data_IF_215773780722
#
_entry.id   IF_215773780722
#
_cell.length_a   1.000
_cell.length_b   1.000
_cell.length_c   1.000
_cell.angle_alpha   90.00
_cell.angle_beta   90.00
_cell.angle_gamma   90.00
#
_symmetry.space_group_name_H-M   'P 1'
#
loop_
_entity.id
_entity.type
_entity.pdbx_description
1 polymer ?
#
# COMPACT_ATOMS: atom_id res chain seq x y z
N UNK A 1 -28.55 -16.46 4.22
CA UNK A 1 -28.64 -15.25 3.27
C UNK A 1 -28.05 -15.72 2.23
N UNK A 2 -29.00 -15.14 0.68
CA UNK A 2 -28.21 -15.52 -0.23
C UNK A 2 -26.75 -15.32 -0.49
N UNK A 3 -25.95 -16.19 -1.21
CA UNK A 3 -24.67 -15.98 -1.22
C UNK A 3 -24.27 -14.58 -2.26
N UNK A 4 -25.70 -14.63 -3.19
CA UNK A 4 -25.61 -13.57 -4.36
C UNK A 4 -26.19 -12.19 -3.51
N UNK A 5 -26.71 -12.06 -2.40
CA UNK A 5 -27.04 -10.91 -1.80
C UNK A 5 -25.85 -10.61 -0.66
N UNK A 6 -25.23 -11.67 -0.23
CA UNK A 6 -24.08 -11.45 0.47
C UNK A 6 -22.56 -11.06 -0.57
N UNK A 7 -22.42 -11.43 -1.05
CA UNK A 7 -21.38 -10.81 -2.35
C UNK A 7 -21.27 -9.18 -2.78
N UNK A 8 -22.49 -9.12 -2.96
CA UNK A 8 -23.11 -7.75 -3.19
C UNK A 8 -23.10 -6.86 -1.67
N UNK A 9 -22.89 -6.86 -0.61
CA UNK A 9 -22.82 -6.50 0.79
C UNK A 9 -21.93 -5.94 0.77
N UNK A 10 -20.46 -7.40 0.69
CA UNK A 10 -19.42 -7.43 0.87
C UNK A 10 -18.52 -6.05 0.06
N UNK A 11 -18.78 -6.68 -1.11
CA UNK A 11 -18.40 -5.87 -2.46
C UNK A 11 -18.16 -4.33 -2.19
N UNK A 12 -19.90 -4.03 -1.40
CA UNK A 12 -19.70 -2.37 -1.10
C UNK A 12 -19.36 -2.19 0.07
N UNK A 13 -18.74 -2.64 1.26
CA UNK A 13 -18.62 -2.77 2.43
C UNK A 13 -17.04 -2.14 2.07
N UNK A 14 -16.11 -3.28 1.24
CA UNK A 14 -15.07 -3.25 1.32
C UNK A 14 -14.42 -2.27 0.14
N UNK A 15 -15.39 -1.63 -1.07
CA UNK A 15 -14.63 -0.48 -1.77
C UNK A 15 -14.85 0.68 -1.21
N UNK A 16 -15.88 0.53 0.02
CA UNK A 16 -16.31 2.02 0.73
C UNK A 16 -14.70 2.07 1.76
N UNK A 17 -14.45 0.49 2.03
CA UNK A 17 -13.22 1.01 3.71
C UNK A 17 -12.35 1.26 2.58
N UNK A 18 -11.60 0.58 1.53
CA UNK A 18 -10.56 0.68 0.64
C UNK A 18 -10.74 2.68 0.26
N UNK A 19 -12.03 2.72 0.14
CA UNK A 19 -11.98 4.51 -0.47
C UNK A 19 -11.75 5.14 0.77
N UNK A 20 -12.18 4.68 2.22
CA UNK A 20 -11.55 5.85 3.10
C UNK A 20 -10.43 5.85 3.42
N UNK A 21 -9.78 4.43 3.54
CA UNK A 21 -8.46 3.86 3.72
C UNK A 21 -7.64 4.37 3.15
N UNK A 22 -7.49 4.21 1.13
CA UNK A 22 -6.52 4.33 0.47
C UNK A 22 -6.66 6.24 0.03
N UNK A 23 -8.05 6.67 -0.30
CA UNK A 23 -7.77 8.02 -0.67
C UNK A 23 -7.96 8.60 0.50
N UNK A 24 -9.22 8.24 1.20
CA UNK A 24 -9.81 9.92 2.25
C UNK A 24 -8.12 9.81 3.18
N UNK A 25 -7.26 8.89 3.20
CA UNK A 25 -6.67 8.36 4.37
C UNK A 25 -7.25 8.24 6.01
N UNK A 26 -8.04 8.03 5.69
CA UNK A 26 -9.43 7.98 7.33
C UNK A 26 -10.11 6.83 7.29
N UNK A 27 -9.64 5.51 7.66
CA UNK A 27 -10.12 4.18 7.61
C UNK A 27 -11.24 4.10 8.58
N UNK A 28 -12.36 3.91 8.51
CA UNK A 28 -13.72 3.69 9.42
C UNK A 28 -13.59 2.37 10.10
N UNK A 29 -12.93 1.38 9.83
CA UNK A 29 -12.80 -0.10 10.34
C UNK A 29 -11.26 -0.50 10.70
N UNK A 30 -10.71 -1.63 11.28
CA UNK A 30 -9.55 -1.87 11.71
C UNK A 30 -8.77 -2.64 10.13
N UNK A 31 -7.95 -2.92 9.53
CA UNK A 31 -7.08 -3.72 9.30
C UNK A 31 -7.68 -5.35 8.96
N UNK A 32 -7.81 -5.68 10.40
CA UNK A 32 -7.74 -6.84 10.86
C UNK A 32 -9.61 -7.52 10.25
N UNK A 33 -10.31 -6.61 10.64
CA UNK A 33 -11.90 -6.35 10.39
C UNK A 33 -11.73 -6.39 8.61
N UNK A 34 -11.36 -5.89 7.90
CA UNK A 34 -11.06 -5.73 6.12
C UNK A 34 -10.92 -6.46 6.36
N UNK A 35 -9.53 -7.01 6.16
CA UNK A 35 -8.86 -8.78 6.09
C UNK A 35 -9.96 -9.72 6.24
N UNK A 36 -10.50 -9.71 7.12
CA UNK A 36 -11.83 -10.77 8.12
C UNK A 36 -12.93 -10.58 6.58
N UNK A 37 -13.15 -9.53 6.30
CA UNK A 37 -14.54 -9.46 4.89
C UNK A 37 -13.82 -9.85 3.86
N UNK A 38 -12.58 -9.38 3.35
CA UNK A 38 -12.16 -9.84 2.21
C UNK A 38 -12.32 -11.17 2.05
N UNK A 39 -11.39 -11.95 2.83
CA UNK A 39 -11.44 -13.26 2.59
C UNK A 39 -12.64 -14.30 2.75
N UNK A 40 -13.79 -13.30 3.38
CA UNK A 40 -15.23 -14.16 2.98
C UNK A 40 -15.69 -13.84 2.13
N UNK A 41 -15.46 -12.62 1.15
CA UNK A 41 -15.66 -12.53 -0.31
C UNK A 41 -14.98 -13.42 -1.09
N UNK A 42 -13.77 -13.31 -1.05
CA UNK A 42 -13.08 -14.44 -1.99
C UNK A 42 -13.25 -15.73 -2.00
N UNK A 43 -13.21 -16.47 -0.43
CA UNK A 43 -14.31 -17.51 -0.57
C UNK A 43 -15.68 -18.07 -1.48
N UNK A 44 -16.13 -16.92 -0.73
CA UNK A 44 -17.55 -16.93 -1.80
C UNK A 44 -17.35 -16.84 -3.53
N UNK A 45 -16.56 -15.70 -3.43
CA UNK A 45 -16.55 -15.69 -5.34
C UNK A 45 -15.77 -17.00 -5.65
N UNK A 46 -14.97 -17.86 -5.18
CA UNK A 46 -14.50 -19.31 -4.93
C UNK A 46 -15.87 -20.12 -5.44
N UNK A 47 -16.34 -19.87 -4.29
CA UNK A 47 -17.15 -21.07 -4.77
C UNK A 47 -18.60 -20.83 -5.59
N UNK A 48 -18.98 -19.97 -5.56
CA UNK A 48 -19.79 -18.98 -6.65
C UNK A 48 -19.42 -18.14 -7.66
N UNK A 49 -18.67 -18.39 -8.68
CA UNK A 49 -17.88 -17.83 -10.06
C UNK A 49 -18.91 -17.01 -10.42
N UNK A 50 -19.69 -17.48 -10.98
CA UNK A 50 -20.98 -16.73 -11.73
C UNK A 50 -21.83 -15.38 -11.00
N UNK A 51 -21.28 -14.95 -9.46
CA UNK A 51 -21.57 -13.70 -8.97
C UNK A 51 -20.43 -13.08 -8.89
N UNK A 52 -19.70 -13.41 -9.68
CA UNK A 52 -18.55 -12.57 -9.29
C UNK A 52 -18.77 -10.98 -9.57
N UNK A 53 -19.03 -9.89 -8.98
CA UNK A 53 -18.73 -8.41 -9.69
C UNK A 53 -17.97 -7.62 -10.04
N UNK A 54 -18.01 -7.20 -11.05
CA UNK A 54 -16.40 -6.67 -12.35
C UNK A 54 -16.42 -5.24 -11.18
N UNK A 55 -16.75 -5.16 -10.51
CA UNK A 55 -16.27 -3.84 -9.28
C UNK A 55 -15.73 -4.51 -8.08
N UNK A 56 -15.79 -5.92 -7.82
CA UNK A 56 -15.55 -6.61 -6.53
C UNK A 56 -13.85 -5.84 -6.30
N UNK A 57 -13.40 -5.98 -4.93
CA UNK A 57 -12.32 -5.54 -4.39
C UNK A 57 -11.20 -6.91 -4.81
N UNK A 58 -11.76 -7.90 -4.57
CA UNK A 58 -11.12 -9.10 -5.28
C UNK A 58 -10.08 -9.14 -6.76
N UNK A 59 -10.81 -8.44 -7.62
CA UNK A 59 -10.26 -8.25 -8.48
C UNK A 59 -9.63 -7.15 -8.94
N UNK A 60 -9.45 -6.23 -7.93
CA UNK A 60 -8.67 -5.20 -7.92
C UNK A 60 -7.11 -5.17 -7.68
N UNK A 61 -7.01 -5.16 -8.50
CA UNK A 61 -4.64 -4.67 -8.23
C UNK A 61 -4.95 -3.42 -8.16
N UNK A 62 -4.90 -3.47 -6.25
CA UNK A 62 -4.45 -2.16 -5.57
C UNK A 62 -4.91 -0.32 -6.09
N UNK A 63 -4.74 0.53 -5.27
CA UNK A 63 -5.91 1.47 -5.00
C UNK A 63 -5.53 2.56 -5.96
N UNK A 64 -6.52 3.05 -5.88
CA UNK A 64 -7.75 4.90 -6.32
C UNK A 64 -6.11 5.40 -6.39
N UNK A 65 -6.15 5.99 -7.34
CA UNK A 65 -5.52 7.06 -7.47
C UNK A 65 -5.54 8.76 -7.72
N UNK A 66 -5.36 9.56 -6.58
CA UNK A 66 -5.91 10.72 -6.53
C UNK A 66 -6.02 11.86 -7.55
N UNK A 67 -6.87 13.16 -7.99
CA UNK A 67 -6.62 13.67 -9.31
C UNK A 67 -5.08 15.36 -8.88
N UNK A 68 -5.42 15.03 -7.72
CA UNK A 68 -4.78 16.07 -7.04
C UNK A 68 -3.05 16.14 -7.51
N UNK A 69 -2.39 14.82 -7.97
CA UNK A 69 -0.98 14.61 -7.92
C UNK A 69 -0.78 14.20 -9.82
N UNK A 70 -0.03 14.57 -10.53
CA UNK A 70 0.36 14.22 -11.25
C UNK A 70 0.51 12.63 -11.31
N UNK A 71 -0.25 11.70 -12.58
CA UNK A 71 -0.63 10.46 -12.30
C UNK A 71 1.02 9.95 -13.09
N UNK A 72 1.47 8.81 -12.37
CA UNK A 72 2.97 8.15 -13.15
C UNK A 72 2.54 6.86 -13.30
N UNK A 73 2.39 6.65 -14.93
CA UNK A 73 2.66 5.09 -14.99
C UNK A 73 4.10 4.58 -14.99
N UNK A 74 4.31 3.25 -13.85
CA UNK A 74 5.20 2.59 -13.77
C UNK A 74 5.47 1.53 -15.16
N UNK A 75 6.44 1.50 -15.82
CA UNK A 75 7.43 0.92 -16.98
C UNK A 75 7.37 -0.38 -16.36
N UNK A 76 7.55 -0.78 -15.29
CA UNK A 76 7.11 -2.20 -14.48
C UNK A 76 6.18 -2.40 -13.39
N UNK A 77 5.22 -2.97 -13.55
CA UNK A 77 3.61 -3.08 -12.92
C UNK A 77 4.31 -3.13 -11.23
N UNK A 78 4.17 -2.33 -10.15
CA UNK A 78 4.59 -2.76 -8.73
C UNK A 78 3.73 -4.18 -8.30
N UNK A 79 4.07 -5.19 -7.64
CA UNK A 79 3.14 -6.44 -7.61
C UNK A 79 2.40 -6.27 -6.15
N UNK A 80 1.08 -6.72 -6.26
CA UNK A 80 1.19 -7.33 -5.02
C UNK A 80 1.71 -8.49 -4.29
N UNK A 81 1.83 -8.70 -3.11
CA UNK A 81 1.89 -10.26 -2.39
C UNK A 81 0.39 -11.21 -1.86
N UNK A 82 0.70 -11.63 -2.14
CA UNK A 82 -0.42 -12.98 -1.47
C UNK A 82 -0.10 -13.04 -0.15
N UNK A 83 -0.85 -13.17 1.09
CA UNK A 83 -0.85 -13.13 2.34
C UNK A 83 -1.04 -14.52 2.83
N UNK A 84 -0.41 -15.04 3.68
CA UNK A 84 -0.63 -16.46 4.24
C UNK A 84 -0.56 -16.13 6.09
N UNK A 85 -1.57 -17.03 6.77
CA UNK A 85 -2.09 -16.70 7.98
C UNK A 85 -2.21 -17.80 9.13
N UNK A 86 -1.05 -18.82 8.99
CA UNK A 86 -1.05 -20.00 8.81
C UNK A 86 0.09 -20.87 8.66
N UNK A 87 0.77 -21.02 9.56
CA UNK A 87 1.53 -21.96 9.38
C UNK A 87 1.61 -22.87 8.08
N UNK A 88 0.36 -23.84 8.11
CA UNK A 88 -0.11 -24.64 6.89
C UNK A 88 -0.27 -23.66 5.81
N UNK A 89 -0.63 -22.40 5.45
CA UNK A 89 -0.80 -21.88 4.27
C UNK A 89 0.71 -21.98 4.23
N UNK A 90 1.44 -20.97 4.71
CA UNK A 90 3.03 -21.44 4.49
C UNK A 90 4.22 -22.62 4.03
N UNK A 91 3.65 -23.72 4.52
CA UNK A 91 4.03 -24.51 3.89
C UNK A 91 2.85 -25.11 2.68
N UNK A 92 1.92 -24.77 2.78
CA UNK A 92 1.76 -25.19 1.24
C UNK A 92 2.18 -24.01 -0.04
N UNK A 93 2.55 -23.27 0.48
CA UNK A 93 3.29 -22.48 -0.36
C UNK A 93 4.37 -23.14 -0.89
N UNK A 94 5.42 -23.23 -0.28
CA UNK A 94 6.57 -24.22 0.05
C UNK A 94 6.14 -25.32 -0.58
N UNK A 95 5.54 -26.11 -0.61
CA UNK A 95 4.91 -27.13 -1.27
C UNK A 95 4.77 -26.78 -2.90
N UNK A 96 3.83 -25.68 -3.62
CA UNK A 96 3.81 -25.49 -5.05
C UNK A 96 5.05 -25.18 -5.86
N UNK A 97 6.10 -24.47 -5.00
CA UNK A 97 7.30 -24.00 -5.34
C UNK A 97 7.87 -25.34 -5.69
N UNK A 98 8.11 -26.27 -4.77
CA UNK A 98 8.89 -28.01 -4.54
C UNK A 98 8.01 -28.76 -5.76
N UNK A 99 7.00 -28.54 -5.80
CA UNK A 99 6.07 -29.58 -7.06
C UNK A 99 6.30 -28.79 -8.19
N UNK A 100 6.70 -27.81 -8.59
CA UNK A 100 6.90 -26.48 -9.72
C UNK A 100 8.10 -27.30 -10.45
N UNK A 101 9.43 -28.02 -9.35
CA UNK A 101 10.39 -28.47 -9.72
C UNK A 101 11.52 -27.82 -8.74
N UNK A 102 11.36 -26.71 -8.29
CA UNK A 102 12.25 -25.77 -8.03
C UNK A 102 13.17 -26.25 -6.52
N UNK A 103 14.26 -25.73 -5.98
CA UNK A 103 14.75 -26.58 -4.83
C UNK A 103 14.80 -24.61 -4.14
N UNK A 104 13.76 -23.84 -3.50
CA UNK A 104 14.11 -22.72 -3.09
C UNK A 104 15.16 -22.31 -1.82
N UNK A 105 15.86 -21.16 -1.80
CA UNK A 105 16.34 -21.04 -0.44
C UNK A 105 15.26 -19.44 -0.44
N UNK A 106 15.65 -19.28 0.67
CA UNK A 106 14.19 -18.34 1.17
C UNK A 106 15.31 -16.98 1.84
N UNK A 107 14.95 -15.81 0.97
CA UNK A 107 15.24 -14.62 2.19
C UNK A 107 13.90 -13.72 3.06
N UNK A 108 14.15 -13.97 4.19
CA UNK A 108 13.15 -13.41 4.69
C UNK A 108 13.12 -12.05 5.71
N UNK A 109 12.73 -10.98 4.77
CA UNK A 109 12.40 -9.87 5.47
C UNK A 109 10.85 -9.66 6.55
N UNK A 110 11.34 -8.36 7.21
CA UNK A 110 9.97 -7.70 8.25
C UNK A 110 9.37 -7.40 6.84
N UNK A 111 7.88 -7.66 6.87
CA UNK A 111 7.00 -6.60 6.52
C UNK A 111 6.37 -5.24 6.76
N UNK A 112 7.42 -4.35 6.32
CA UNK A 112 7.02 -2.65 7.20
C UNK A 112 5.60 -2.25 6.60
N UNK A 113 4.86 -1.95 7.62
CA UNK A 113 3.72 -1.15 7.40
C UNK A 113 4.22 0.29 7.32
N UNK A 114 4.00 0.35 5.84
CA UNK A 114 4.22 1.90 5.57
C UNK A 114 3.46 2.16 4.22
N UNK A 115 3.91 2.73 3.47
CA UNK A 115 3.52 3.51 1.88
C UNK A 115 4.56 2.82 1.23
N UNK A 116 4.11 1.92 -0.06
CA UNK A 116 4.89 1.66 -1.04
C UNK A 116 5.24 2.89 -2.16
N UNK A 117 6.77 2.41 -2.54
CA UNK A 117 7.06 3.44 -3.52
C UNK A 117 7.89 3.12 -4.62
N UNK A 118 8.14 3.43 -5.94
CA UNK A 118 9.17 3.75 -6.74
C UNK A 118 9.97 4.95 -6.58
N UNK A 119 10.88 4.88 -6.73
CA UNK A 119 12.27 5.67 -7.16
C UNK A 119 12.88 5.88 -7.91
N UNK A 120 12.91 6.49 -9.41
CA UNK A 120 13.51 6.63 -10.08
C UNK A 120 15.00 7.29 -10.65
N UNK A 121 16.12 6.76 -10.94
CA UNK A 121 17.47 7.37 -10.83
C UNK A 121 17.68 7.37 -12.23
N UNK A 122 18.33 8.48 -12.74
CA UNK A 122 18.96 8.96 -14.00
C UNK A 122 20.08 9.66 -13.91
N UNK A 123 21.21 8.68 -14.45
CA UNK A 123 22.49 9.44 -14.06
C UNK A 123 22.88 9.26 -12.78
N UNK A 124 22.49 8.40 -11.87
CA UNK A 124 22.65 8.41 -10.43
C UNK A 124 22.04 9.79 -9.40
N UNK A 125 20.83 10.37 -10.03
CA UNK A 125 20.19 11.56 -9.88
C UNK A 125 18.73 11.09 -9.88
N UNK A 126 18.11 11.50 -8.39
CA UNK A 126 17.21 11.33 -8.46
C UNK A 126 16.05 12.11 -8.86
N UNK A 127 15.23 11.33 -9.98
CA UNK A 127 14.50 12.41 -10.63
C UNK A 127 12.75 12.43 -10.42
N UNK A 128 12.74 11.01 -10.28
CA UNK A 128 10.81 10.75 -10.05
C UNK A 128 11.07 9.96 -8.65
N UNK A 129 9.67 10.37 -7.78
CA UNK A 129 9.79 9.29 -6.84
C UNK A 129 7.74 9.33 -7.18
N UNK A 130 7.31 8.28 -6.99
CA UNK A 130 5.89 7.50 -7.39
C UNK A 130 5.24 6.80 -6.19
N UNK A 131 4.11 7.15 -5.76
CA UNK A 131 3.13 6.16 -4.68
C UNK A 131 3.00 4.52 -5.78
N UNK A 132 2.42 3.49 -5.08
CA UNK A 132 2.16 2.39 -5.58
C UNK A 132 0.81 2.81 -6.54
N UNK A 133 -0.03 3.33 -6.17
CA UNK A 133 -1.34 3.38 -6.79
C UNK A 133 -1.93 2.01 -6.68
N UNK A 134 -2.52 2.07 -7.64
CA UNK A 134 -3.02 0.54 -8.42
C UNK A 134 -1.94 -0.60 -8.90
N UNK A 135 -0.50 -0.13 -8.46
CA UNK A 135 0.20 -1.01 -9.34
C UNK A 135 0.85 -1.00 -10.69
N UNK A 136 -0.01 -0.27 -11.35
CA UNK A 136 0.45 0.27 -12.56
C UNK A 136 0.65 1.90 -12.79
N UNK A 137 -0.42 2.77 -12.18
CA UNK A 137 -0.37 3.74 -12.28
C UNK A 137 -0.64 4.33 -10.60
N UNK A 138 0.91 5.24 -10.06
CA UNK A 138 0.56 5.75 -9.25
C UNK A 138 0.67 7.58 -9.20
N UNK A 139 0.86 8.45 -8.09
CA UNK A 139 1.08 9.67 -7.94
C UNK A 139 2.71 10.08 -8.16
N UNK A 140 2.80 11.16 -8.98
CA UNK A 140 4.18 11.98 -8.58
C UNK A 140 4.40 12.52 -7.22
N UNK A 141 5.43 12.08 -6.47
CA UNK A 141 5.21 12.58 -5.00
C UNK A 141 6.68 12.91 -4.83
N UNK A 142 7.69 13.37 -6.06
CA UNK A 142 8.77 13.21 -6.29
C UNK A 142 9.25 14.75 -5.16
N UNK A 143 8.60 15.89 -4.87
CA UNK A 143 8.67 16.72 -4.23
C UNK A 143 8.88 16.56 -3.00
N UNK A 144 7.96 15.34 -2.20
CA UNK A 144 7.83 15.73 -0.83
C UNK A 144 9.06 14.50 -1.00
N UNK A 145 9.22 13.29 -1.06
CA UNK A 145 10.15 12.17 -1.54
C UNK A 145 11.53 12.81 -0.95
N UNK A 146 12.07 14.09 -1.85
CA UNK A 146 13.01 14.71 -1.84
C UNK A 146 13.42 15.51 -0.36
N UNK A 147 12.23 15.55 0.74
CA UNK A 147 12.70 15.61 1.65
C UNK A 147 13.16 14.62 2.71
N UNK A 148 12.95 13.85 2.48
CA UNK A 148 12.64 12.30 3.15
C UNK A 148 14.26 11.97 3.44
N UNK A 149 15.19 12.51 4.91
CA UNK A 149 16.69 12.48 4.94
C UNK A 149 17.25 11.09 4.29
N UNK A 150 16.72 9.95 4.65
CA UNK A 150 17.30 8.92 4.11
C UNK A 150 17.28 8.57 2.74
N UNK A 151 16.35 8.83 2.01
CA UNK A 151 16.64 9.20 0.58
C UNK A 151 18.13 9.60 -0.51
N UNK A 152 18.71 8.65 -0.89
CA UNK A 152 19.85 9.83 -1.68
C UNK A 152 19.38 10.57 -2.62
N UNK A 153 19.38 11.70 -2.99
CA UNK A 153 19.15 12.70 -3.78
C UNK A 153 20.50 11.97 -5.34
N UNK A 154 21.80 11.48 -4.98
CA UNK A 154 22.56 11.02 -5.82
C UNK A 154 23.10 10.27 -5.01
N UNK A 155 23.14 9.05 -5.92
CA UNK A 155 24.07 7.91 -5.85
C UNK A 155 25.33 7.84 -6.05
N UNK A 156 25.92 7.35 -5.39
CA UNK A 156 27.60 6.51 -5.50
C UNK A 156 27.83 6.45 -7.01
N UNK A 157 27.45 6.00 -8.13
CA UNK A 157 27.44 5.39 -8.95
C UNK A 157 26.39 6.34 -9.74
N UNK A 158 27.22 6.38 -10.96
CA UNK A 158 25.98 6.70 -12.21
C UNK A 158 25.31 5.78 -12.95
N UNK A 159 24.04 5.56 -12.46
CA UNK A 159 23.19 4.40 -13.15
C UNK A 159 21.94 4.64 -13.20
N UNK A 160 21.17 4.33 -14.07
CA UNK A 160 19.52 4.66 -14.32
C UNK A 160 19.24 3.15 -14.04
N UNK A 161 18.75 3.51 -12.94
CA UNK A 161 17.74 2.50 -12.06
C UNK A 161 16.38 3.00 -11.24
N UNK A 162 15.10 2.00 -11.10
CA UNK A 162 14.01 2.03 -10.49
C UNK A 162 14.74 1.16 -9.13
N UNK A 163 14.62 1.52 -7.92
CA UNK A 163 14.36 1.07 -6.53
C UNK A 163 12.87 1.41 -5.86
N UNK A 164 12.23 0.42 -5.64
CA UNK A 164 11.43 -0.27 -4.37
C UNK A 164 11.59 -0.04 -3.57
N UNK A 165 10.52 0.54 -2.09
CA UNK A 165 10.51 0.42 -1.03
C UNK A 165 9.33 0.82 -0.31
N UNK A 166 9.84 0.76 0.92
CA UNK A 166 8.56 1.10 1.85
C UNK A 166 9.06 2.43 2.67
N UNK A 167 8.28 3.32 2.97
CA UNK A 167 7.80 4.80 3.83
C UNK A 167 7.39 4.67 4.55
N UNK A 168 7.70 4.67 5.96
CA UNK A 168 7.04 5.04 6.93
C UNK A 168 7.36 5.89 8.06
N UNK A 169 6.51 6.16 9.16
CA UNK A 169 6.68 6.83 10.29
C UNK A 169 6.75 5.78 11.12
N UNK A 170 8.38 6.19 12.07
CA UNK A 170 8.73 5.90 13.21
C UNK A 170 7.28 5.90 14.57
N UNK A 171 7.47 5.20 15.38
CA UNK A 171 6.53 5.13 16.36
C UNK A 171 6.72 6.71 17.38
N UNK A 172 7.56 6.26 17.61
CA UNK A 172 8.25 7.73 18.53
C UNK A 172 7.71 9.00 18.29
N UNK A 173 8.17 9.21 16.37
CA UNK A 173 7.51 10.55 16.01
C UNK A 173 6.49 10.56 15.73
N UNK A 174 5.61 9.83 15.38
CA UNK A 174 3.98 9.24 15.44
C UNK A 174 3.37 9.76 16.73
N UNK A 175 3.49 9.23 17.83
CA UNK A 175 3.27 9.34 19.34
C UNK A 175 3.75 10.93 19.41
N UNK A 176 4.97 11.32 18.92
CA UNK A 176 5.40 13.18 19.57
C UNK A 176 4.14 13.81 18.58
N UNK A 177 4.12 13.42 16.72
CA UNK A 177 3.01 14.26 16.12
C UNK A 177 1.42 14.57 17.26
N UNK A 178 1.21 13.09 16.79
CA UNK A 178 -0.19 13.24 17.91
C UNK A 178 -0.46 13.87 19.15
N UNK A 179 0.74 14.18 19.98
CA UNK A 179 0.60 14.96 20.95
C UNK A 179 0.56 16.90 20.51
N UNK A 180 1.49 17.08 19.62
CA UNK A 180 1.66 18.22 18.92
C UNK A 180 0.27 18.81 18.73
N UNK A 181 -0.13 17.58 17.93
CA UNK A 181 -2.24 18.12 17.33
C UNK A 181 -2.91 18.12 18.23
N UNK A 182 -3.19 17.41 19.38
CA UNK A 182 -3.59 17.43 20.31
C UNK A 182 -3.53 18.86 21.23
N UNK A 183 -2.65 19.10 21.26
CA UNK A 183 -2.18 20.34 21.93
C UNK A 183 -2.56 21.19 21.37
N UNK A 184 -2.84 21.49 19.47
CA UNK A 184 -3.51 22.69 18.63
C UNK A 184 -5.22 22.04 18.52
N UNK A 185 -5.47 21.09 19.25
CA UNK A 185 -6.88 21.00 18.57
C UNK A 185 -7.16 20.14 17.04
N UNK A 186 -6.33 19.53 16.72
CA UNK A 186 -6.31 18.96 15.02
C UNK A 186 -6.87 17.75 15.62
N UNK A 187 -7.41 17.06 14.74
CA UNK A 187 -7.50 15.37 14.55
C UNK A 187 -6.36 14.65 14.33
N UNK A 188 -6.22 13.80 15.13
CA UNK A 188 -5.42 12.84 15.43
C UNK A 188 -5.04 11.82 14.32
N UNK A 189 -3.57 11.56 13.49
CA UNK A 189 -3.31 10.52 12.99
C UNK A 189 -3.94 9.11 13.83
N UNK A 190 -4.79 8.28 13.02
CA UNK A 190 -4.66 6.43 13.77
C UNK A 190 -3.95 6.17 13.96
N UNK A 191 -3.21 5.57 12.72
CA UNK A 191 -1.91 4.97 13.36
C UNK A 191 -0.35 5.43 12.46
N UNK A 192 0.55 5.15 12.57
CA UNK A 192 1.80 5.75 11.49
C UNK A 192 1.66 5.44 10.63
N UNK A 193 0.93 4.45 9.81
CA UNK A 193 0.80 4.17 8.28
C UNK A 193 0.14 5.25 7.32
N UNK A 194 -0.64 5.83 8.27
CA UNK A 194 -1.54 6.84 7.96
C UNK A 194 -1.42 8.03 7.91
N UNK A 195 -0.32 8.79 9.44
CA UNK A 195 0.64 9.43 9.53
C UNK A 195 1.50 9.64 8.17
N UNK A 196 2.09 8.40 7.87
CA UNK A 196 3.04 8.45 6.95
C UNK A 196 2.70 8.98 5.22
N UNK A 197 1.74 8.19 4.64
CA UNK A 197 0.88 8.77 3.96
C UNK A 197 0.09 10.18 3.24
N UNK A 198 -0.68 10.77 4.61
CA UNK A 198 -0.98 11.89 4.57
C UNK A 198 0.35 12.92 5.18
N UNK A 199 1.63 12.59 5.17
CA UNK A 199 2.31 13.36 5.16
C UNK A 199 3.53 13.31 3.88
N UNK A 200 3.02 12.20 3.51
CA UNK A 200 3.64 12.10 1.74
C UNK A 200 2.60 12.82 0.53
N UNK A 201 1.38 12.83 0.77
CA UNK A 201 0.69 13.50 0.10
C UNK A 201 0.36 15.04 0.43
N UNK A 202 0.90 15.48 1.05
CA UNK A 202 0.70 16.92 1.40
C UNK A 202 0.91 17.89 0.10
N UNK A 203 0.60 18.82 -0.23
CA UNK A 203 1.15 19.68 -1.23
C UNK A 203 2.08 20.73 -0.96
N UNK A 204 1.80 21.07 0.33
CA UNK A 204 2.92 21.69 0.27
C UNK A 204 3.94 20.88 1.20
N UNK A 205 5.60 20.93 0.17
CA UNK A 205 6.51 20.10 0.82
C UNK A 205 7.09 19.75 2.31
N UNK A 206 6.82 21.52 2.71
CA UNK A 206 7.80 21.97 3.93
C UNK A 206 6.83 21.38 5.31
N UNK A 207 5.64 20.74 4.85
CA UNK A 207 5.11 20.20 5.85
C UNK A 207 5.57 18.41 6.21
N UNK A 208 6.06 18.09 4.99
CA UNK A 208 6.17 16.68 4.70
C UNK A 208 7.87 16.76 5.80
N UNK A 209 8.42 17.76 5.99
CA UNK A 209 9.90 17.68 6.70
C UNK A 209 9.89 17.49 8.30
N UNK A 210 8.80 18.33 8.62
CA UNK A 210 8.20 18.58 9.40
C UNK A 210 8.08 17.05 10.98
#
# INVERSE_FOLDING_TARGET
MDPKERIQELVEKLNRYSYEYYVLDNPSVSDVEYDSLLRELESLEREYPEYVLPNSPTQRVGDTVSEQFEKVTHEVPMLSLANAFSEGELKDFHERIVKAGFRPEYVCELKIDGISMSLKYKNGILFQGATRGNGTVGENITANVKRIRTIPKFLKKNLDIEVRGEVYMRKDVFERHNRLRKERGEELFRNPRNAAGGSLRQLNPAVTEE
#
